data_IF_628938224780
#
_entry.id   IF_628938224780
#
_cell.length_a   1.000
_cell.length_b   1.000
_cell.length_c   1.000
_cell.angle_alpha   90.00
_cell.angle_beta   90.00
_cell.angle_gamma   90.00
#
_symmetry.space_group_name_H-M   'P 1'
#
loop_
_entity.id
_entity.type
_entity.pdbx_description
1 polymer ?
#
# COMPACT_ATOMS: atom_id res chain seq x y z
N UNK A 1 18.58 11.98 8.15
CA UNK A 1 17.42 12.08 7.32
C UNK A 1 16.20 12.64 8.79
N UNK A 2 15.58 13.76 7.87
CA UNK A 2 14.31 14.00 9.07
C UNK A 2 13.58 12.35 9.52
N UNK A 3 13.22 12.27 11.03
CA UNK A 3 12.54 11.61 11.56
C UNK A 3 11.31 11.07 11.48
N UNK A 4 11.73 10.12 10.30
CA UNK A 4 10.05 9.75 9.73
C UNK A 4 9.49 8.52 10.40
N UNK A 5 8.77 8.52 11.01
CA UNK A 5 7.88 7.35 11.54
C UNK A 5 7.20 6.49 10.89
N UNK A 6 7.02 5.52 10.35
CA UNK A 6 6.15 4.51 9.55
C UNK A 6 5.42 3.82 10.32
N UNK A 7 3.34 3.71 10.47
CA UNK A 7 3.24 2.67 11.27
C UNK A 7 2.31 2.35 10.19
N UNK A 8 2.40 1.28 10.38
CA UNK A 8 1.25 0.04 9.09
C UNK A 8 0.46 -0.90 10.36
N UNK A 9 -0.78 -1.31 9.76
CA UNK A 9 -1.27 -1.85 10.40
C UNK A 9 -2.37 -2.63 9.61
N UNK A 10 -2.98 -3.97 9.89
CA UNK A 10 -4.42 -4.44 9.19
C UNK A 10 -5.40 -4.02 8.87
N UNK A 11 -6.26 -3.61 7.75
CA UNK A 11 -7.48 -3.13 7.76
C UNK A 11 -8.61 -4.27 7.04
N UNK A 12 -9.58 -3.87 8.20
CA UNK A 12 -11.17 -4.36 7.08
C UNK A 12 -11.97 -3.33 6.48
N UNK A 13 -12.24 -3.94 5.24
CA UNK A 13 -13.82 -3.47 4.84
C UNK A 13 -15.16 -3.26 5.32
N UNK A 14 -15.29 -2.29 5.84
CA UNK A 14 -16.67 -2.23 6.37
C UNK A 14 -18.08 -1.23 5.56
N UNK A 15 -18.71 -1.96 4.91
CA UNK A 15 -19.19 -3.53 4.63
C UNK A 15 -18.01 -4.11 3.50
N UNK A 16 -17.75 -5.33 3.97
CA UNK A 16 -16.75 -6.29 3.44
C UNK A 16 -17.08 -6.01 2.02
N UNK A 17 -15.55 -5.29 0.45
CA UNK A 17 -15.77 -5.68 -0.51
C UNK A 17 -16.11 -7.02 -1.24
N UNK A 18 -17.31 -6.70 -2.09
CA UNK A 18 -17.98 -7.99 -3.01
C UNK A 18 -16.57 -8.33 -3.13
N UNK A 19 -16.55 -9.77 -3.46
CA UNK A 19 -15.98 -10.72 -4.10
C UNK A 19 -15.46 -10.49 -5.59
N UNK A 20 -16.35 -9.63 -6.07
CA UNK A 20 -15.36 -9.16 -7.49
C UNK A 20 -14.95 -7.98 -7.54
N UNK A 21 -14.73 -7.41 -6.11
CA UNK A 21 -13.92 -6.45 -6.27
C UNK A 21 -14.91 -4.52 -6.71
N UNK A 22 -15.91 -4.99 -7.02
CA UNK A 22 -16.74 -4.05 -7.73
C UNK A 22 -17.13 -2.78 -6.58
N UNK A 23 -16.42 -1.88 -6.69
CA UNK A 23 -16.75 -0.41 -6.22
C UNK A 23 -17.55 0.34 -7.47
N UNK A 24 -19.51 0.98 -6.89
CA UNK A 24 -19.86 1.83 -7.93
C UNK A 24 -19.01 2.63 -8.18
N UNK A 25 -18.58 3.09 -9.54
CA UNK A 25 -17.85 4.30 -9.72
C UNK A 25 -16.28 4.03 -9.83
N UNK A 26 -15.64 3.34 -9.05
CA UNK A 26 -13.87 2.99 -9.60
C UNK A 26 -14.07 2.75 -11.15
N UNK A 27 -13.01 3.71 -10.96
CA UNK A 27 -12.15 3.00 -12.84
C UNK A 27 -12.01 2.00 -12.58
N UNK A 28 -11.67 1.50 -13.85
CA UNK A 28 -11.65 -0.25 -14.58
C UNK A 28 -10.60 -0.77 -13.95
N UNK A 29 -9.17 0.44 -13.69
CA UNK A 29 -7.79 0.13 -13.25
C UNK A 29 -7.76 -0.44 -11.87
N UNK A 30 -8.75 0.62 -11.50
CA UNK A 30 -8.57 -0.01 -9.55
C UNK A 30 -9.91 -0.65 -9.40
N UNK A 31 -11.10 -0.87 -9.74
CA UNK A 31 -11.53 -2.26 -9.89
C UNK A 31 -10.79 -3.70 -10.18
N UNK A 32 -10.35 -3.92 -11.10
CA UNK A 32 -9.25 -4.84 -11.23
C UNK A 32 -8.13 -5.00 -10.09
N UNK A 33 -7.63 -3.78 -9.66
CA UNK A 33 -7.16 -4.10 -8.45
C UNK A 33 -7.03 -4.11 -7.66
N UNK A 34 -8.78 -4.09 -7.08
CA UNK A 34 -9.18 -4.23 -5.66
C UNK A 34 -9.59 -5.78 -5.74
N UNK A 35 -9.83 -6.41 -6.76
CA UNK A 35 -10.58 -7.81 -6.95
C UNK A 35 -9.75 -8.94 -5.56
N UNK A 36 -11.04 -8.72 -4.41
CA UNK A 36 -10.69 -9.53 -3.28
C UNK A 36 -10.63 -11.45 -3.50
N UNK A 37 -8.81 -11.47 -3.85
CA UNK A 37 -8.48 -13.10 -3.76
C UNK A 37 -8.67 -14.04 -2.30
N UNK A 38 -8.93 -15.32 -2.65
CA UNK A 38 -8.12 -15.75 -1.27
C UNK A 38 -7.10 -15.54 -1.03
N UNK A 39 -6.69 -15.23 0.16
CA UNK A 39 -5.31 -14.93 0.88
C UNK A 39 -5.13 -13.28 0.48
N UNK A 40 -5.92 -12.58 0.35
CA UNK A 40 -5.51 -11.26 -0.06
C UNK A 40 -5.80 -10.27 1.79
N UNK A 41 -5.02 -9.61 2.17
CA UNK A 41 -4.69 -8.74 3.03
C UNK A 41 -4.95 -7.66 2.97
N UNK A 42 -5.81 -6.42 3.11
CA UNK A 42 -5.63 -5.26 2.99
C UNK A 42 -4.69 -4.52 4.48
N UNK A 43 -3.88 -3.49 4.12
CA UNK A 43 -2.62 -2.80 5.22
C UNK A 43 -3.19 -1.28 5.06
N UNK A 44 -3.31 -0.52 6.29
CA UNK A 44 -3.37 0.60 5.80
C UNK A 44 -1.98 1.40 6.22
N UNK A 45 -1.13 2.21 6.23
CA UNK A 45 -0.31 2.95 5.89
C UNK A 45 -0.06 4.59 6.11
N UNK A 46 0.81 4.55 7.52
CA UNK A 46 0.92 6.67 7.59
C UNK A 46 2.50 6.48 7.71
N UNK A 47 2.66 7.59 7.40
CA UNK A 47 4.04 8.12 7.54
C UNK A 47 3.87 9.64 7.97
N UNK A 48 4.38 10.01 9.01
CA UNK A 48 4.93 11.18 9.41
C UNK A 48 6.25 11.65 10.27
N UNK A 49 6.19 12.89 10.78
CA UNK A 49 7.82 13.21 11.52
C UNK A 49 7.00 12.49 12.71
N UNK A 50 8.37 12.19 14.03
CA UNK A 50 8.03 11.42 14.87
C UNK A 50 7.71 12.26 15.88
N UNK A 51 8.27 13.57 15.95
CA UNK A 51 7.28 14.52 16.86
C UNK A 51 5.51 15.26 16.44
N UNK A 52 5.06 14.79 15.29
CA UNK A 52 4.05 15.13 14.60
C UNK A 52 3.34 13.77 14.11
N UNK A 53 3.57 12.58 14.81
CA UNK A 53 2.13 11.45 14.23
C UNK A 53 0.71 11.75 14.23
N UNK A 54 0.27 12.82 14.66
CA UNK A 54 -1.18 13.19 14.50
C UNK A 54 -1.18 14.07 12.93
N UNK A 55 -0.03 13.91 12.01
CA UNK A 55 0.05 15.04 10.92
C UNK A 55 0.62 13.93 9.83
N UNK A 56 0.63 12.85 9.64
CA UNK A 56 0.48 12.13 8.40
C UNK A 56 0.78 12.77 7.08
N UNK A 57 2.27 13.30 6.26
CA UNK A 57 2.42 13.71 5.41
C UNK A 57 2.03 12.96 3.95
N UNK A 58 1.87 11.11 4.56
CA UNK A 58 1.80 10.04 3.49
C UNK A 58 1.02 9.36 4.02
N UNK A 59 -0.16 8.79 3.42
CA UNK A 59 -0.93 7.71 3.90
C UNK A 59 -0.91 6.94 2.83
N UNK A 60 -1.76 5.83 2.70
CA UNK A 60 -2.10 4.73 1.92
C UNK A 60 -2.86 3.35 2.04
N UNK A 61 -3.30 2.72 0.99
CA UNK A 61 -4.00 1.36 1.44
C UNK A 61 -3.24 0.81 0.69
N UNK A 62 -2.69 -0.59 0.79
CA UNK A 62 -2.12 -1.29 0.46
C UNK A 62 -3.13 -2.73 0.42
N UNK A 63 -2.83 -3.28 -0.93
CA UNK A 63 -3.51 -4.94 -1.16
C UNK A 63 -2.44 -5.22 -0.87
N UNK A 64 -2.62 -6.87 -0.46
CA UNK A 64 -1.17 -7.49 -0.32
C UNK A 64 -2.09 -8.87 -0.77
N UNK A 65 -1.40 -9.03 -2.09
CA UNK A 65 -2.07 -10.57 -2.63
C UNK A 65 -0.24 -11.62 -3.46
N UNK A 66 -0.85 -12.88 -3.02
CA UNK A 66 -0.37 -13.74 -3.61
C UNK A 66 -0.20 -14.01 -5.49
N UNK A 67 0.64 -13.20 -6.08
CA UNK A 67 0.77 -13.58 -7.67
C UNK A 67 1.20 -14.61 -8.01
N UNK A 68 -0.30 -15.62 -8.32
CA UNK A 68 0.46 -17.13 -8.96
C UNK A 68 1.04 -17.59 -9.61
N UNK A 69 1.12 -16.35 -11.07
CA UNK A 69 1.85 -16.35 -12.37
C UNK A 69 2.85 -16.16 -11.81
N UNK A 70 3.44 -15.25 -11.24
CA UNK A 70 4.92 -14.92 -11.08
C UNK A 70 5.90 -14.96 -9.63
N UNK A 71 5.20 -15.57 -9.23
CA UNK A 71 6.20 -16.34 -8.09
C UNK A 71 6.34 -15.47 -6.94
N UNK A 72 5.48 -14.35 -6.87
CA UNK A 72 5.65 -13.30 -5.94
C UNK A 72 4.58 -12.52 -5.55
N UNK A 73 5.06 -11.92 -4.08
CA UNK A 73 3.56 -10.67 -3.90
C UNK A 73 3.49 -9.44 -4.22
N UNK A 74 2.30 -9.53 -4.65
CA UNK A 74 1.97 -8.12 -4.83
C UNK A 74 1.43 -7.56 -3.75
N UNK A 75 2.13 -5.78 -3.99
CA UNK A 75 1.32 -4.94 -2.96
C UNK A 75 1.28 -4.16 -3.80
N UNK A 76 -0.50 -3.89 -4.39
CA UNK A 76 -1.03 -2.83 -4.76
C UNK A 76 -1.24 -1.82 -3.99
N UNK A 77 -0.63 -0.28 -4.19
CA UNK A 77 -0.87 0.67 -3.46
C UNK A 77 -1.97 1.74 -3.87
N UNK A 78 -2.89 2.09 -2.92
CA UNK A 78 -4.18 2.88 -3.89
C UNK A 78 -3.87 4.41 -2.28
N UNK A 79 -4.69 5.50 -3.56
CA UNK A 79 -5.09 6.78 -2.33
C UNK A 79 -6.21 6.33 -1.38
N UNK A 80 -6.52 7.70 -0.82
CA UNK A 80 -7.81 7.57 0.13
C UNK A 80 -8.47 8.88 -0.24
N UNK A 81 -9.81 8.48 -0.49
CA UNK A 81 -10.49 9.86 -1.18
C UNK A 81 -10.21 10.57 0.26
N UNK A 82 -10.01 10.47 1.46
CA UNK A 82 -10.18 11.42 2.52
C UNK A 82 -9.68 11.03 3.39
N UNK A 83 -8.31 11.24 3.44
CA UNK A 83 -6.79 10.80 4.04
C UNK A 83 -7.03 11.31 5.69
N UNK A 84 -7.86 12.29 5.97
CA UNK A 84 -7.47 12.98 7.09
C UNK A 84 -8.53 11.94 8.33
N UNK A 85 -9.89 11.95 7.63
CA UNK A 85 -10.82 10.52 8.19
C UNK A 85 -9.78 9.62 8.77
N UNK A 86 -8.48 8.60 8.41
CA UNK A 86 -8.10 7.45 8.61
C UNK A 86 -6.78 8.59 9.38
N UNK A 87 -6.35 9.01 9.98
CA UNK A 87 -5.55 9.42 10.68
C UNK A 87 -5.52 8.68 11.63
N UNK A 88 -4.58 8.23 12.91
CA UNK A 88 -4.43 7.20 13.49
C UNK A 88 -5.39 5.60 13.96
N UNK A 89 -5.82 5.43 12.87
CA UNK A 89 -6.49 4.51 12.42
C UNK A 89 -5.66 3.05 12.92
N UNK A 90 -4.41 3.66 13.02
CA UNK A 90 -3.17 2.07 13.33
C UNK A 90 -3.56 1.81 14.99
N UNK A 91 -3.63 3.23 15.27
CA UNK A 91 -3.87 3.40 17.15
C UNK A 91 -4.58 3.16 17.93
N UNK A 92 -6.05 2.13 16.90
CA UNK A 92 -7.22 1.92 16.79
C UNK A 92 -6.44 0.40 17.39
N UNK A 93 -7.76 -0.53 18.08
CA UNK A 93 -8.01 -1.95 18.48
C UNK A 93 -8.47 -2.64 16.83
N UNK A 94 -7.73 -3.65 16.41
CA UNK A 94 -7.88 -4.50 15.32
C UNK A 94 -8.82 -4.55 15.06
N UNK A 95 -10.27 -4.99 15.94
CA UNK A 95 -11.70 -5.02 15.94
C UNK A 95 -12.05 -3.81 15.03
N UNK A 96 -11.66 -2.83 15.41
CA UNK A 96 -12.00 -1.44 15.35
C UNK A 96 -11.52 -0.29 13.85
N UNK A 97 -10.75 -1.08 13.50
CA UNK A 97 -9.89 -0.81 11.75
C UNK A 97 -10.65 -1.09 11.01
N UNK A 98 -11.70 -0.81 11.06
CA UNK A 98 -12.55 -0.32 9.48
C UNK A 98 -12.21 0.74 8.82
N UNK A 99 -12.37 0.47 7.36
CA UNK A 99 -12.20 1.28 6.35
C UNK A 99 -13.80 1.01 5.61
N UNK A 100 -14.21 2.56 5.39
CA UNK A 100 -14.97 2.10 4.54
C UNK A 100 -15.42 2.09 2.88
N UNK A 101 -15.43 1.45 1.96
CA UNK A 101 -15.54 1.06 0.69
C UNK A 101 -15.59 1.99 -0.35
N UNK A 102 -16.29 3.56 0.37
CA UNK A 102 -15.89 4.69 -0.24
C UNK A 102 -14.61 5.59 -0.24
N UNK A 103 -14.03 4.99 1.08
CA UNK A 103 -12.89 5.74 1.54
C UNK A 103 -11.83 5.46 0.31
N UNK A 104 -11.98 4.51 -0.14
CA UNK A 104 -10.82 4.05 -1.59
C UNK A 104 -10.88 4.93 -2.29
N UNK A 105 -9.46 5.55 -2.79
CA UNK A 105 -8.94 6.05 -3.97
C UNK A 105 -8.73 5.17 -4.85
N UNK A 106 -8.32 6.36 -6.09
CA UNK A 106 -7.56 5.80 -7.14
C UNK A 106 -6.25 4.79 -6.88
N UNK A 107 -6.19 3.22 -7.65
CA UNK A 107 -5.02 2.45 -7.36
C UNK A 107 -3.61 3.28 -8.21
N UNK A 108 -2.64 3.65 -7.62
CA UNK A 108 -1.28 4.22 -7.57
C UNK A 108 -0.15 3.80 -8.30
N UNK A 109 -0.12 2.33 -7.85
CA UNK A 109 1.19 1.48 -8.46
C UNK A 109 0.79 0.22 -7.60
N UNK A 110 1.82 -0.88 -7.96
CA UNK A 110 2.42 -2.08 -7.75
C UNK A 110 4.09 -2.11 -7.19
N UNK A 111 4.08 -2.71 -6.50
CA UNK A 111 5.76 -3.56 -5.98
C UNK A 111 5.56 -4.78 -6.20
N UNK A 112 6.28 -5.59 -6.58
CA UNK A 112 5.76 -7.03 -6.48
C UNK A 112 7.38 -7.63 -5.52
N UNK A 113 7.07 -8.31 -4.73
CA UNK A 113 8.01 -8.89 -3.93
C UNK A 113 7.87 -10.16 -3.93
N UNK A 114 9.71 -10.05 -3.46
CA UNK A 114 10.35 -11.52 -3.80
C UNK A 114 11.01 -12.13 -2.54
N UNK A 115 10.91 -13.38 -2.57
CA UNK A 115 11.46 -13.68 -1.48
C UNK A 115 13.32 -13.70 -1.49
N UNK A 116 14.09 -13.16 -0.54
CA UNK A 116 15.52 -13.47 -0.76
C UNK A 116 15.76 -14.99 -0.64
N UNK A 117 16.31 -15.15 -1.49
CA UNK A 117 16.95 -16.55 -1.07
C UNK A 117 18.13 -16.75 0.51
N UNK A 118 17.49 -18.28 1.14
CA UNK A 118 18.58 -18.04 2.26
C UNK A 118 17.68 -17.04 3.45
N UNK A 119 17.02 -16.70 2.95
CA UNK A 119 15.96 -15.80 4.25
C UNK A 119 14.58 -16.34 4.13
N UNK A 120 13.45 -16.88 5.16
CA UNK A 120 12.13 -17.29 5.44
C UNK A 120 11.83 -15.89 5.43
N UNK A 121 12.05 -14.94 6.10
CA UNK A 121 11.08 -13.51 6.33
C UNK A 121 11.41 -12.49 5.83
N UNK A 122 12.37 -12.13 4.88
CA UNK A 122 12.77 -11.15 4.08
C UNK A 122 12.24 -11.42 2.14
N UNK A 123 12.36 -10.36 2.21
CA UNK A 123 11.42 -9.82 1.08
C UNK A 123 11.81 -9.23 -0.12
N UNK A 124 12.30 -8.53 -1.36
CA UNK A 124 12.74 -7.44 -1.90
C UNK A 124 11.80 -7.40 -2.78
N UNK A 125 11.29 -5.79 -2.27
CA UNK A 125 10.11 -5.59 -3.25
C UNK A 125 10.32 -4.61 -4.71
N UNK A 126 10.35 -4.82 -5.93
CA UNK A 126 10.37 -3.81 -6.92
C UNK A 126 9.28 -2.91 -7.52
N UNK A 127 8.97 -1.84 -8.01
CA UNK A 127 8.40 -1.64 -8.79
C UNK A 127 8.25 -2.26 -10.17
N UNK A 128 6.78 -2.32 -10.91
CA UNK A 128 7.67 -2.70 -12.23
C UNK A 128 8.64 -2.12 -13.72
N UNK A 129 8.64 -2.86 -14.26
CA UNK A 129 9.70 -1.82 -15.33
C UNK A 129 9.52 -0.59 -16.11
N UNK A 130 8.31 -0.72 -16.10
CA UNK A 130 7.62 0.55 -16.72
C UNK A 130 7.78 1.95 -15.28
N UNK A 131 8.07 1.20 -13.82
CA UNK A 131 7.91 2.31 -13.03
C UNK A 131 6.40 3.03 -12.70
N UNK A 132 6.23 3.43 -11.73
CA UNK A 132 5.13 3.79 -10.98
C UNK A 132 5.04 5.19 -11.26
N UNK A 133 3.78 5.60 -11.99
CA UNK A 133 3.33 6.70 -12.72
C UNK A 133 3.70 7.82 -11.39
N UNK A 134 4.54 9.38 -11.47
CA UNK A 134 4.34 10.24 -10.64
C UNK A 134 4.17 11.53 -11.21
N UNK A 135 3.77 12.29 -9.93
CA UNK A 135 3.67 13.74 -10.53
C UNK A 135 4.39 14.46 -9.42
N UNK A 136 5.48 14.03 -9.02
CA UNK A 136 6.52 14.73 -7.75
C UNK A 136 7.18 15.66 -8.56
N UNK A 137 7.21 16.89 -8.74
CA UNK A 137 8.29 17.60 -9.30
C UNK A 137 8.95 17.51 -10.43
N UNK A 138 7.79 16.94 -11.66
CA UNK A 138 7.89 16.60 -13.02
C UNK A 138 8.30 15.37 -13.10
N UNK A 139 8.53 14.88 -12.01
CA UNK A 139 9.06 13.42 -12.25
C UNK A 139 7.66 12.74 -12.64
N UNK A 140 7.72 11.68 -14.38
CA UNK A 140 7.21 11.04 -14.46
C UNK A 140 6.63 9.61 -13.77
N UNK A 141 7.76 8.88 -13.91
CA UNK A 141 8.10 7.60 -13.27
C UNK A 141 9.15 7.58 -11.95
N UNK A 142 8.60 6.59 -11.14
CA UNK A 142 9.23 6.60 -10.23
C UNK A 142 9.42 5.27 -9.88
N UNK A 143 10.69 4.56 -9.65
CA UNK A 143 11.40 2.95 -9.03
C UNK A 143 11.45 3.05 -7.93
N UNK A 144 10.98 2.33 -7.20
CA UNK A 144 11.07 1.95 -5.80
C UNK A 144 11.46 0.66 -5.27
N UNK A 145 12.74 0.70 -4.29
CA UNK A 145 13.26 -1.17 -4.02
C UNK A 145 13.07 -0.69 -2.56
N UNK A 146 12.19 -1.59 -2.26
CA UNK A 146 11.58 -2.21 -0.33
C UNK A 146 12.26 -3.31 -0.07
N UNK A 147 12.68 -3.32 0.85
CA UNK A 147 13.20 -4.52 2.13
C UNK A 147 12.10 -4.78 3.22
N UNK A 148 11.37 -5.99 2.92
CA UNK A 148 10.34 -6.52 4.06
C UNK A 148 10.41 -7.16 5.41
N UNK A 149 10.10 -7.05 6.13
CA UNK A 149 10.88 -8.21 7.34
C UNK A 149 9.27 -8.86 7.88
N UNK A 150 9.33 -9.66 9.42
CA UNK A 150 8.00 -9.65 9.40
C UNK A 150 7.73 -8.75 10.84
N UNK A 151 8.32 -7.64 10.89
CA UNK A 151 7.87 -6.40 11.89
C UNK A 151 8.28 -5.27 11.28
N UNK A 152 8.27 -5.64 10.02
CA UNK A 152 8.52 -3.65 9.20
C UNK A 152 8.86 -3.75 7.99
N UNK A 153 8.87 -2.50 7.37
CA UNK A 153 9.38 -2.42 6.12
C UNK A 153 10.28 -1.54 5.87
N UNK A 154 11.52 -1.26 5.33
CA UNK A 154 12.34 -0.28 4.98
C UNK A 154 12.70 -0.22 3.27
N UNK A 155 12.81 1.20 3.16
CA UNK A 155 12.74 1.91 2.24
C UNK A 155 14.09 1.63 1.40
N UNK A 156 14.57 1.25 0.27
CA UNK A 156 15.98 0.86 0.70
C UNK A 156 16.43 1.96 -0.84
N UNK A 157 15.60 2.69 -1.39
CA UNK A 157 15.81 3.98 -2.46
C UNK A 157 14.73 3.80 -3.31
N UNK A 158 14.84 5.16 -3.96
CA UNK A 158 14.10 5.88 -5.44
C UNK A 158 15.46 5.88 -6.48
N UNK A 159 14.98 5.46 -7.72
CA UNK A 159 15.29 6.03 -9.21
C UNK A 159 14.08 6.66 -9.69
N UNK A 160 14.26 8.18 -9.89
CA UNK A 160 13.41 9.25 -10.83
C UNK A 160 13.96 9.22 -11.69
N UNK A 161 12.63 9.29 -13.16
CA UNK A 161 13.21 9.50 -14.20
C UNK A 161 11.93 10.53 -14.62
N UNK A 162 12.81 11.01 -15.59
CA UNK A 162 11.44 12.65 -15.75
C UNK A 162 11.11 12.86 -17.42
#
# INVERSE_FOLDING_TARGET
>A
MPDARMTTCTVRFDPPLAENGELENADRSTSAAIASFPGTVFLYQEQALSNQLDKPYRQRLLRISANAEREAVESAGFELTDPKASIGLCSLPEAERAIAPSQLGSYRCSVFLQPVAGSVLTYLGNTPEEGCLSNYRGVVRVFNTISSFSHGHEYLGSRLQR
#
